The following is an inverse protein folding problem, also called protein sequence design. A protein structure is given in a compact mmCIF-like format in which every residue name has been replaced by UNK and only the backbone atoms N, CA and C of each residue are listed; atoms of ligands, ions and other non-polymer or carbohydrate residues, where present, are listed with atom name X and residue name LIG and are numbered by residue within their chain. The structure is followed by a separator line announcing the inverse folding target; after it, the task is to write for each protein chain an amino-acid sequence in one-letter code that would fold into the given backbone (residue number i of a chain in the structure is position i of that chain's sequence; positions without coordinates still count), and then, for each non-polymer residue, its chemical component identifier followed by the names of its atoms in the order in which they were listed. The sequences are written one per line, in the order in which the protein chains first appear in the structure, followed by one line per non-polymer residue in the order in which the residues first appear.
data_IF_983870401058
#
_entry.id   IF_983870401058
#
_cell.length_a   1.000
_cell.length_b   1.000
_cell.length_c   1.000
_cell.angle_alpha   90.00
_cell.angle_beta   90.00
_cell.angle_gamma   90.00
#
_symmetry.space_group_name_H-M   'P 1'
#
loop_
_entity.id
_entity.type
_entity.pdbx_description
1 polymer ?
#
# COMPACT_ATOMS: atom_id res chain seq x y z
N UNK A 1 -37.15 73.31 60.54
CA UNK A 1 -38.07 71.86 60.26
C UNK A 1 -37.98 70.99 59.30
N UNK A 2 -36.95 69.73 60.06
CA UNK A 2 -37.46 68.54 59.74
C UNK A 2 -38.27 68.17 58.57
N UNK A 3 -37.12 67.40 57.40
CA UNK A 3 -37.89 65.74 57.46
C UNK A 3 -36.11 65.36 56.70
N UNK A 4 -35.63 64.39 56.84
CA UNK A 4 -34.90 63.07 56.16
C UNK A 4 -35.54 62.53 55.01
N UNK A 5 -35.02 62.33 54.02
CA UNK A 5 -35.63 61.41 52.51
C UNK A 5 -34.12 60.66 52.25
N UNK A 6 -34.28 59.08 52.34
CA UNK A 6 -33.16 58.22 51.93
C UNK A 6 -33.30 58.34 50.82
N UNK A 7 -31.70 58.20 50.16
CA UNK A 7 -31.30 57.75 48.83
C UNK A 7 -30.03 56.94 49.31
N UNK A 8 -29.88 55.31 49.66
CA UNK A 8 -28.75 54.60 49.12
C UNK A 8 -27.69 54.72 48.29
N UNK A 9 -27.18 54.90 47.45
CA UNK A 9 -26.04 54.96 46.66
C UNK A 9 -25.36 53.62 46.89
N UNK A 10 -24.94 52.68 46.84
CA UNK A 10 -23.44 51.57 46.83
C UNK A 10 -22.43 52.24 46.50
N UNK A 11 -21.47 51.88 46.60
CA UNK A 11 -19.96 52.34 46.57
C UNK A 11 -19.33 50.78 46.69
N UNK A 12 -19.19 50.05 45.09
CA UNK A 12 -18.76 49.17 44.93
C UNK A 12 -18.09 49.14 43.56
N UNK A 13 -17.42 49.48 43.29
CA UNK A 13 -16.78 49.83 41.69
C UNK A 13 -15.47 50.37 41.62
N UNK A 14 -14.72 50.38 42.52
CA UNK A 14 -13.42 50.55 42.16
C UNK A 14 -12.17 49.60 42.31
N UNK A 15 -12.53 48.19 42.68
CA UNK A 15 -11.53 47.02 42.37
C UNK A 15 -11.26 46.33 41.48
N UNK A 16 -12.52 46.29 40.39
CA UNK A 16 -12.06 46.02 39.07
C UNK A 16 -11.00 46.44 38.09
N UNK A 17 -10.84 47.83 38.42
CA UNK A 17 -10.10 48.25 37.95
C UNK A 17 -8.59 48.23 37.77
N UNK A 18 -8.13 47.80 39.37
CA UNK A 18 -6.63 47.33 39.43
C UNK A 18 -6.20 46.63 38.94
N UNK A 19 -7.25 45.44 39.04
CA UNK A 19 -6.96 43.69 38.39
C UNK A 19 -6.28 44.18 36.77
N UNK A 20 -7.60 44.54 36.14
CA UNK A 20 -7.55 44.99 34.77
C UNK A 20 -5.98 45.64 34.49
N UNK A 21 -5.49 46.48 35.16
CA UNK A 21 -4.07 47.06 34.34
C UNK A 21 -2.71 46.70 34.73
N UNK A 22 -2.99 45.54 35.68
CA UNK A 22 -2.44 44.60 36.29
C UNK A 22 -1.97 43.85 35.29
N UNK A 23 -3.00 43.17 34.64
CA UNK A 23 -3.09 42.57 33.26
C UNK A 23 -2.19 43.13 32.21
N UNK A 24 -2.61 44.24 31.72
CA UNK A 24 -1.99 44.80 31.04
C UNK A 24 -0.46 45.28 30.88
N UNK A 25 0.04 45.41 32.56
CA UNK A 25 1.36 45.91 32.38
C UNK A 25 1.92 44.28 31.83
N UNK A 26 1.28 43.45 32.59
CA UNK A 26 2.00 41.76 32.12
C UNK A 26 2.25 41.31 30.79
N UNK A 27 1.07 41.78 29.70
CA UNK A 27 0.98 41.52 28.06
C UNK A 27 2.10 42.85 27.50
N UNK A 28 2.36 43.93 28.00
CA UNK A 28 3.26 44.79 27.88
C UNK A 28 4.85 44.61 27.86
N UNK A 29 4.81 43.65 29.18
CA UNK A 29 6.60 43.13 29.54
C UNK A 29 6.76 42.06 29.03
N UNK A 30 5.45 41.12 28.44
CA UNK A 30 6.04 39.77 27.73
C UNK A 30 5.92 40.00 26.12
N UNK A 31 5.25 41.34 25.68
CA UNK A 31 5.41 41.34 24.52
C UNK A 31 6.74 42.51 24.42
N UNK A 32 7.29 43.29 24.82
CA UNK A 32 8.46 43.73 25.19
C UNK A 32 9.75 43.49 25.58
N UNK A 33 9.29 41.89 26.49
CA UNK A 33 10.63 40.85 26.65
C UNK A 33 10.67 40.15 24.84
N UNK A 34 9.48 39.47 24.07
CA UNK A 34 9.72 39.16 22.84
C UNK A 34 10.25 39.73 21.72
N UNK A 35 10.05 41.35 21.85
CA UNK A 35 10.60 42.55 21.10
C UNK A 35 12.08 42.67 21.33
N UNK A 36 12.57 42.13 22.50
CA UNK A 36 14.20 42.08 23.04
C UNK A 36 14.92 41.27 22.19
N UNK A 37 14.09 39.50 22.74
CA UNK A 37 14.70 38.41 22.22
C UNK A 37 14.81 38.98 20.83
N UNK A 38 13.95 39.31 20.15
CA UNK A 38 13.81 39.42 18.66
C UNK A 38 14.94 40.56 17.78
N UNK A 39 15.55 41.01 18.73
CA UNK A 39 16.50 42.24 18.51
C UNK A 39 17.52 41.56 18.67
N UNK A 40 18.15 40.89 19.78
CA UNK A 40 19.07 40.23 20.06
C UNK A 40 19.50 38.83 19.13
N UNK A 41 17.84 38.77 18.57
CA UNK A 41 18.71 37.03 17.25
C UNK A 41 18.87 38.18 16.02
N UNK A 42 17.80 39.14 15.79
CA UNK A 42 18.47 40.16 14.63
C UNK A 42 19.65 40.50 14.18
N UNK A 43 20.22 41.00 15.71
CA UNK A 43 21.51 41.10 16.14
C UNK A 43 22.69 40.20 15.86
N UNK A 44 22.56 38.61 16.38
CA UNK A 44 23.14 37.44 15.92
C UNK A 44 23.68 37.09 14.55
N UNK A 45 22.37 37.42 13.67
CA UNK A 45 22.39 36.94 12.49
C UNK A 45 23.20 37.83 11.08
N UNK A 46 24.13 37.60 11.22
CA UNK A 46 24.78 38.03 10.27
C UNK A 46 23.79 38.58 8.74
N UNK A 47 23.07 39.49 8.50
CA UNK A 47 22.36 40.22 7.49
C UNK A 47 23.43 39.81 5.78
N UNK A 48 22.98 38.70 5.55
CA UNK A 48 23.89 38.18 3.95
C UNK A 48 22.67 38.90 3.31
N UNK A 49 21.59 38.96 3.06
CA UNK A 49 20.44 39.16 2.23
C UNK A 49 20.08 40.81 2.29
N UNK A 50 20.28 41.66 1.68
CA UNK A 50 19.17 42.83 1.49
C UNK A 50 19.44 43.73 0.23
N UNK A 51 19.02 43.30 -0.68
CA UNK A 51 18.54 44.22 -2.06
C UNK A 51 17.12 43.82 -2.35
N UNK A 52 17.20 42.35 -2.85
CA UNK A 52 16.47 41.56 -3.89
C UNK A 52 14.81 41.00 -3.45
N UNK A 53 14.30 41.46 -1.98
CA UNK A 53 13.62 40.68 -1.49
C UNK A 53 12.02 40.90 -1.92
N UNK A 54 11.26 41.96 -2.57
CA UNK A 54 10.01 42.43 -2.75
C UNK A 54 9.90 41.88 -3.92
N UNK A 55 10.82 42.00 -5.17
CA UNK A 55 10.73 41.64 -6.55
C UNK A 55 10.90 39.97 -6.84
N UNK A 56 11.85 39.17 -5.87
CA UNK A 56 12.05 37.78 -6.26
C UNK A 56 10.47 37.12 -5.36
N UNK A 57 9.90 37.74 -4.74
CA UNK A 57 8.77 36.94 -3.82
C UNK A 57 7.28 37.32 -4.77
N UNK A 58 7.30 38.14 -5.41
CA UNK A 58 6.29 38.57 -6.31
C UNK A 58 6.59 37.97 -7.62
N UNK A 59 7.77 37.56 -8.21
CA UNK A 59 7.95 36.85 -9.47
C UNK A 59 7.84 35.71 -9.02
N UNK A 60 7.92 35.38 -8.16
CA UNK A 60 7.81 33.97 -7.65
C UNK A 60 6.31 33.26 -7.48
N UNK A 61 5.58 34.38 -6.86
CA UNK A 61 4.49 34.03 -6.43
C UNK A 61 3.64 34.20 -8.25
N UNK A 62 4.11 34.71 -8.61
CA UNK A 62 3.34 34.45 -10.03
C UNK A 62 3.72 33.82 -10.92
N UNK A 63 5.11 33.15 -10.48
CA UNK A 63 5.06 31.96 -11.12
C UNK A 63 4.81 30.25 -10.70
N UNK A 64 4.17 30.43 -9.18
CA UNK A 64 3.10 29.88 -8.83
C UNK A 64 1.86 29.65 -9.52
N UNK A 65 1.47 31.03 -9.11
CA UNK A 65 0.26 30.89 -9.97
C UNK A 65 -0.38 30.41 -11.76
N UNK A 66 0.83 30.86 -12.02
CA UNK A 66 0.83 30.36 -13.25
C UNK A 66 1.02 28.56 -13.74
N UNK A 67 2.03 28.05 -12.73
CA UNK A 67 1.78 26.98 -12.59
C UNK A 67 1.06 26.29 -12.28
N UNK A 68 -0.27 27.17 -11.13
CA UNK A 68 -1.03 26.56 -10.53
C UNK A 68 -2.18 26.35 -11.53
N UNK A 69 -2.65 28.17 -12.56
CA UNK A 69 -3.51 28.24 -13.04
C UNK A 69 -3.46 26.99 -14.67
N UNK A 70 -1.93 26.97 -14.87
CA UNK A 70 -1.76 26.15 -15.90
C UNK A 70 -2.00 24.90 -15.49
N UNK A 71 -1.45 23.67 -14.55
CA UNK A 71 -2.08 23.16 -14.09
C UNK A 71 -3.31 22.42 -13.60
N UNK A 72 -4.40 23.46 -13.91
CA UNK A 72 -6.04 23.68 -13.58
C UNK A 72 -6.46 23.02 -14.79
N UNK A 73 -5.71 24.00 -15.79
CA UNK A 73 -6.15 23.62 -17.41
C UNK A 73 -5.41 22.26 -18.32
N UNK A 74 -4.41 21.82 -17.91
CA UNK A 74 -3.73 20.45 -18.11
C UNK A 74 -3.97 19.31 -17.40
N UNK A 75 -4.80 19.37 -16.35
CA UNK A 75 -5.03 18.16 -15.14
C UNK A 75 -6.67 17.45 -16.33
N UNK A 76 -7.67 18.03 -17.00
CA UNK A 76 -7.98 17.56 -17.71
C UNK A 76 -7.67 16.89 -18.59
N UNK A 77 -6.60 17.42 -19.56
CA UNK A 77 -5.82 17.18 -20.82
C UNK A 77 -5.03 15.79 -20.21
N UNK A 78 -4.34 15.92 -19.19
CA UNK A 78 -3.82 14.28 -18.17
C UNK A 78 -4.06 13.45 -18.18
N UNK A 79 -5.76 13.48 -17.71
CA UNK A 79 -7.05 12.91 -17.72
C UNK A 79 -7.21 12.71 -18.81
N UNK A 80 -7.49 12.70 -19.73
CA UNK A 80 -8.22 11.84 -21.01
C UNK A 80 -6.83 11.32 -21.87
N UNK A 81 -5.37 11.42 -21.48
CA UNK A 81 -4.70 10.88 -21.76
C UNK A 81 -4.57 9.43 -20.65
N UNK A 82 -4.13 9.59 -19.15
CA UNK A 82 -4.24 8.33 -18.83
C UNK A 82 -5.03 7.36 -19.03
N UNK A 83 -6.55 7.76 -18.96
CA UNK A 83 -7.74 6.88 -19.88
C UNK A 83 -7.51 6.12 -20.74
N UNK A 84 -6.87 7.19 -21.90
CA UNK A 84 -6.04 6.27 -23.04
C UNK A 84 -5.65 5.11 -23.03
N UNK A 85 -4.21 5.58 -21.99
CA UNK A 85 -3.70 4.59 -21.93
C UNK A 85 -4.48 3.39 -21.00
N UNK A 86 -4.95 3.77 -20.27
CA UNK A 86 -5.45 2.60 -19.40
C UNK A 86 -6.77 1.82 -20.54
N UNK A 87 -7.20 2.46 -21.50
CA UNK A 87 -7.96 1.65 -21.93
C UNK A 87 -7.21 0.94 -23.10
N UNK A 88 -6.11 0.98 -23.40
CA UNK A 88 -5.36 0.07 -24.17
C UNK A 88 -4.64 -0.73 -23.38
N UNK A 89 -3.93 -0.88 -22.24
CA UNK A 89 -3.81 -1.43 -20.96
C UNK A 89 -5.20 -2.67 -20.98
N UNK A 90 -6.30 -2.57 -20.72
CA UNK A 90 -7.48 -3.10 -20.15
C UNK A 90 -7.94 -3.60 -21.51
N UNK A 91 -7.65 -3.37 -22.87
CA UNK A 91 -8.10 -3.95 -24.32
C UNK A 91 -6.96 -5.40 -24.08
N UNK A 92 -5.84 -5.45 -23.87
CA UNK A 92 -4.92 -6.06 -24.01
C UNK A 92 -5.44 -7.02 -22.94
N UNK A 93 -5.15 -6.83 -21.75
CA UNK A 93 -5.87 -7.78 -20.46
C UNK A 93 -7.24 -8.62 -20.86
N UNK A 94 -8.06 -7.93 -21.56
CA UNK A 94 -9.24 -8.61 -21.63
C UNK A 94 -9.26 -9.55 -23.15
N UNK A 95 -8.12 -8.91 -23.85
CA UNK A 95 -8.17 -10.26 -25.35
C UNK A 95 -7.02 -11.33 -24.60
N UNK A 96 -6.25 -11.16 -23.77
CA UNK A 96 -5.79 -12.24 -23.22
C UNK A 96 -6.59 -12.92 -22.24
N UNK A 97 -7.45 -12.30 -21.35
CA UNK A 97 -8.61 -13.19 -20.69
C UNK A 97 -9.58 -14.24 -21.22
N UNK A 98 -9.75 -13.28 -22.51
CA UNK A 98 -10.56 -14.31 -23.61
C UNK A 98 -10.10 -15.26 -24.27
N UNK A 99 -8.66 -15.01 -24.27
CA UNK A 99 -7.69 -16.28 -24.82
C UNK A 99 -7.48 -17.26 -24.02
N UNK A 100 -7.43 -16.84 -22.89
CA UNK A 100 -7.27 -18.06 -21.45
C UNK A 100 -8.81 -19.04 -21.49
N UNK A 101 -9.67 -18.22 -21.77
CA UNK A 101 -11.14 -19.10 -21.14
C UNK A 101 -11.44 -19.83 -22.01
N UNK A 102 -11.11 -19.44 -23.44
CA UNK A 102 -11.08 -20.46 -24.38
C UNK A 102 -10.62 -21.63 -24.43
N UNK A 103 -9.01 -21.46 -23.88
CA UNK A 103 -7.80 -22.38 -24.04
C UNK A 103 -8.21 -23.38 -22.48
N UNK A 104 -9.08 -22.87 -21.36
CA UNK A 104 -9.22 -23.79 -20.64
C UNK A 104 -10.45 -24.19 -21.19
N UNK A 105 -11.79 -23.83 -21.79
CA UNK A 105 -13.03 -24.84 -21.88
C UNK A 105 -12.11 -25.95 -23.38
N UNK A 106 -11.74 -25.54 -24.02
CA UNK A 106 -10.88 -26.82 -24.74
C UNK A 106 -10.02 -27.79 -23.85
N UNK A 107 -9.28 -27.51 -23.02
CA UNK A 107 -8.32 -28.09 -22.65
C UNK A 107 -9.33 -28.80 -21.35
N UNK A 108 -10.25 -28.43 -20.72
CA UNK A 108 -10.68 -29.03 -19.47
C UNK A 108 -11.90 -29.80 -19.78
N UNK A 109 -12.49 -29.65 -20.79
CA UNK A 109 -13.96 -29.96 -21.23
C UNK A 109 -13.64 -30.38 -22.92
N UNK A 110 -12.84 -31.60 -23.46
CA UNK A 110 -13.06 -31.71 -24.85
C UNK A 110 -13.85 -32.78 -25.18
N UNK A 111 -14.15 -33.51 -24.12
CA UNK A 111 -15.43 -34.61 -24.29
C UNK A 111 -17.12 -34.64 -24.08
N UNK A 112 -16.74 -33.19 -23.47
CA UNK A 112 -18.30 -32.73 -22.51
C UNK A 112 -19.27 -32.59 -23.64
N UNK A 113 -20.44 -32.92 -23.30
CA UNK A 113 -22.21 -33.03 -24.00
C UNK A 113 -22.79 -31.70 -23.82
N UNK A 114 -21.94 -30.44 -24.80
CA UNK A 114 -22.20 -29.49 -24.70
C UNK A 114 -24.05 -29.19 -25.32
N UNK A 115 -24.34 -28.23 -24.36
CA UNK A 115 -25.78 -27.79 -24.42
C UNK A 115 -25.90 -26.54 -26.06
N UNK A 116 -26.55 -26.61 -26.61
CA UNK A 116 -26.84 -25.50 -27.89
C UNK A 116 -26.22 -24.24 -27.63
N UNK A 117 -26.74 -23.99 -26.03
CA UNK A 117 -26.34 -22.67 -26.16
C UNK A 117 -25.22 -22.70 -25.35
N UNK A 118 -24.69 -23.18 -24.98
CA UNK A 118 -22.72 -22.79 -24.71
C UNK A 118 -22.32 -23.47 -25.67
N UNK A 119 -22.70 -23.74 -26.82
CA UNK A 119 -22.39 -23.89 -28.36
C UNK A 119 -21.98 -22.72 -28.71
N UNK A 120 -23.21 -22.23 -28.74
CA UNK A 120 -22.98 -20.71 -29.22
C UNK A 120 -22.15 -19.67 -28.48
N UNK A 121 -22.44 -19.84 -27.57
CA UNK A 121 -21.75 -19.00 -26.40
C UNK A 121 -19.84 -19.08 -26.59
N UNK A 122 -19.39 -20.41 -27.16
CA UNK A 122 -17.99 -20.85 -27.33
C UNK A 122 -17.78 -20.33 -28.87
N UNK A 123 -18.63 -20.67 -29.68
CA UNK A 123 -18.70 -19.65 -31.12
C UNK A 123 -18.56 -18.25 -31.05
N UNK A 124 -19.43 -17.45 -30.01
CA UNK A 124 -19.16 -16.38 -30.53
C UNK A 124 -17.89 -15.86 -29.69
N UNK A 125 -17.89 -16.18 -28.37
CA UNK A 125 -15.86 -15.98 -27.91
C UNK A 125 -14.77 -16.22 -28.84
N UNK A 126 -15.01 -17.34 -29.79
CA UNK A 126 -14.38 -17.60 -30.80
C UNK A 126 -14.07 -16.31 -31.65
N UNK A 127 -15.60 -16.16 -31.98
CA UNK A 127 -15.50 -14.63 -33.58
C UNK A 127 -15.33 -13.77 -33.27
N UNK A 128 -15.43 -13.03 -31.27
CA UNK A 128 -14.99 -12.08 -30.93
C UNK A 128 -13.16 -12.31 -30.89
N UNK A 129 -12.32 -13.11 -30.72
CA UNK A 129 -11.20 -12.84 -30.15
C UNK A 129 -10.47 -12.91 -31.82
N UNK A 130 -11.27 -13.39 -32.70
CA UNK A 130 -10.90 -13.61 -33.96
C UNK A 130 -10.68 -12.19 -34.65
N UNK A 131 -12.36 -11.50 -34.42
CA UNK A 131 -12.13 -10.02 -34.57
C UNK A 131 -11.13 -8.80 -33.70
N UNK A 132 -11.02 -9.01 -32.52
CA UNK A 132 -9.85 -8.56 -31.52
C UNK A 132 -8.67 -8.92 -32.51
N UNK A 133 -7.96 -9.90 -32.95
CA UNK A 133 -6.95 -9.68 -33.45
C UNK A 133 -6.45 -9.30 -34.98
N UNK A 134 -7.79 -8.98 -35.40
CA UNK A 134 -7.84 -8.75 -37.06
C UNK A 134 -7.98 -7.43 -36.62
N UNK A 135 -8.22 -6.83 -35.95
CA UNK A 135 -8.30 -5.42 -34.87
C UNK A 135 -6.71 -4.77 -35.37
N UNK A 136 -5.98 -5.60 -34.10
CA UNK A 136 -4.88 -5.45 -33.81
C UNK A 136 -3.65 -5.63 -35.59
N UNK A 137 -3.54 -6.65 -35.86
CA UNK A 137 -3.21 -6.74 -37.32
C UNK A 137 -3.45 -5.44 -37.68
N UNK A 138 -4.82 -4.76 -38.46
CA UNK A 138 -5.38 -3.92 -38.80
C UNK A 138 -4.24 -2.52 -38.53
N UNK A 139 -4.30 -2.54 -36.95
CA UNK A 139 -3.57 -1.52 -36.76
C UNK A 139 -1.73 -1.13 -37.00
N UNK A 140 -1.39 -2.16 -36.62
CA UNK A 140 0.04 -3.20 -37.04
C UNK A 140 -0.11 -2.23 -38.43
N UNK A 141 -0.72 -2.66 -39.18
CA UNK A 141 -0.46 -2.50 -40.61
C UNK A 141 -0.43 -0.77 -40.69
N UNK A 142 -1.67 -0.34 -40.18
CA UNK A 142 -1.52 0.81 -40.29
C UNK A 142 -0.32 2.31 -39.56
N UNK A 143 0.39 1.29 -38.45
CA UNK A 143 1.15 1.70 -38.12
C UNK A 143 2.69 1.72 -39.40
N UNK A 144 2.80 0.80 -39.94
CA UNK A 144 4.16 0.45 -40.84
C UNK A 144 3.99 1.27 -42.38
N UNK A 145 2.78 1.74 -42.62
CA UNK A 145 2.77 2.51 -43.50
C UNK A 145 2.37 4.14 -43.79
N UNK A 146 2.52 5.03 -43.07
CA UNK A 146 2.32 6.64 -42.91
C UNK A 146 3.60 7.41 -42.20
N UNK A 147 4.03 7.70 -43.80
CA UNK A 147 5.01 9.07 -43.47
C UNK A 147 4.44 10.17 -42.72
N UNK A 148 4.54 10.11 -41.46
CA UNK A 148 4.19 11.66 -40.89
C UNK A 148 5.01 12.65 -41.19
N UNK A 149 4.19 13.47 -41.80
CA UNK A 149 4.98 15.02 -42.13
C UNK A 149 5.40 15.33 -40.82
N UNK A 150 6.53 15.96 -40.93
CA UNK A 150 6.57 16.62 -39.10
C UNK A 150 5.92 17.97 -39.47
N UNK A 151 5.43 18.59 -37.75
CA UNK A 151 5.07 19.48 -37.53
C UNK A 151 5.51 20.28 -37.20
N UNK A 152 5.71 21.71 -37.64
CA UNK A 152 6.16 23.00 -37.58
C UNK A 152 6.33 23.14 -36.30
N UNK A 153 6.98 22.66 -35.26
CA UNK A 153 6.78 22.98 -33.66
C UNK A 153 7.36 24.41 -33.50
N UNK A 154 6.26 25.05 -32.75
CA UNK A 154 6.80 26.05 -32.23
C UNK A 154 7.98 26.12 -31.58
N UNK A 155 8.34 27.50 -31.90
CA UNK A 155 9.84 28.06 -30.98
C UNK A 155 9.66 27.56 -29.50
N UNK A 156 9.66 26.25 -28.99
CA UNK A 156 9.82 25.95 -27.33
C UNK A 156 8.97 24.50 -27.37
N UNK A 157 8.43 23.76 -28.15
CA UNK A 157 8.09 22.77 -28.19
C UNK A 157 9.16 21.85 -28.50
N UNK A 158 9.74 20.31 -27.50
CA UNK A 158 10.75 19.77 -28.14
C UNK A 158 9.80 18.46 -28.47
N UNK A 159 9.77 17.84 -29.33
CA UNK A 159 8.96 16.43 -29.45
C UNK A 159 9.88 15.63 -28.84
N UNK A 160 9.23 15.06 -28.04
CA UNK A 160 9.97 14.01 -26.93
C UNK A 160 10.27 12.68 -27.59
N UNK A 161 11.24 12.35 -28.33
CA UNK A 161 11.42 10.76 -28.85
C UNK A 161 11.51 9.82 -27.66
N UNK A 162 9.98 9.56 -27.62
CA UNK A 162 9.69 8.36 -26.57
C UNK A 162 10.20 6.77 -27.23
N UNK A 163 11.63 6.98 -27.05
CA UNK A 163 12.10 5.43 -27.33
C UNK A 163 11.12 4.11 -26.72
N UNK A 164 10.16 3.61 -26.86
CA UNK A 164 9.05 2.04 -26.93
C UNK A 164 9.86 1.16 -26.67
N UNK A 165 10.27 0.98 -25.32
CA UNK A 165 11.34 0.24 -25.09
C UNK A 165 10.38 -1.62 -25.28
N UNK A 166 10.56 -2.55 -26.08
CA UNK A 166 9.93 -3.46 -26.40
C UNK A 166 9.89 -4.32 -25.27
N UNK A 167 10.30 -4.26 -24.24
CA UNK A 167 10.55 -5.20 -22.70
C UNK A 167 9.32 -4.54 -22.04
N UNK A 168 8.77 -3.66 -21.90
CA UNK A 168 7.56 -3.08 -21.55
C UNK A 168 6.28 -3.67 -21.78
N UNK A 169 6.28 -4.25 -23.23
CA UNK A 169 5.12 -5.28 -23.80
C UNK A 169 4.70 -6.58 -22.75
N UNK A 170 5.59 -6.83 -21.64
CA UNK A 170 5.78 -8.24 -20.91
C UNK A 170 4.97 -8.38 -19.58
N UNK A 171 4.12 -9.32 -19.48
CA UNK A 171 3.13 -9.22 -18.29
C UNK A 171 3.69 -8.61 -17.02
N UNK A 172 3.32 -7.87 -15.82
CA UNK A 172 4.19 -7.57 -14.82
C UNK A 172 4.86 -6.61 -14.93
N UNK A 173 5.37 -6.03 -16.23
CA UNK A 173 6.59 -4.98 -16.44
C UNK A 173 6.63 -3.92 -15.48
N UNK A 174 5.54 -3.11 -15.44
CA UNK A 174 5.19 -2.11 -14.05
C UNK A 174 5.52 -2.72 -12.67
N UNK A 175 4.84 -3.80 -12.28
CA UNK A 175 5.38 -4.28 -10.62
C UNK A 175 7.03 -4.66 -10.93
N UNK A 176 7.47 -5.09 -11.75
CA UNK A 176 8.99 -5.00 -11.78
C UNK A 176 9.94 -4.02 -11.64
N UNK A 177 9.41 -3.21 -12.25
CA UNK A 177 9.53 -1.44 -12.46
C UNK A 177 9.82 -0.99 -11.28
N UNK A 178 8.38 -0.80 -10.27
CA UNK A 178 8.07 -0.55 -9.32
C UNK A 178 9.36 -1.16 -8.40
N UNK A 179 9.40 -2.10 -8.35
CA UNK A 179 10.37 -2.90 -7.47
C UNK A 179 11.78 -2.85 -7.89
N UNK A 180 12.43 -2.33 -9.11
CA UNK A 180 13.63 -2.47 -9.31
C UNK A 180 13.79 -0.91 -9.06
N UNK A 181 12.67 -0.27 -9.00
CA UNK A 181 13.03 1.73 -8.81
C UNK A 181 13.18 2.27 -7.12
N UNK A 182 12.25 0.97 -6.23
CA UNK A 182 12.60 1.15 -5.14
C UNK A 182 13.64 0.45 -4.34
N UNK A 183 14.31 -0.57 -5.10
CA UNK A 183 15.45 -1.60 -5.24
C UNK A 183 16.87 -0.23 -5.05
N UNK A 184 16.83 0.33 -6.37
CA UNK A 184 17.43 1.11 -6.73
C UNK A 184 17.58 2.65 -5.74
N UNK A 185 16.64 3.20 -5.66
CA UNK A 185 16.35 4.15 -4.73
C UNK A 185 16.47 3.85 -2.82
N UNK A 186 16.84 2.27 -2.79
CA UNK A 186 17.34 2.10 -1.52
C UNK A 186 18.90 1.74 -1.69
N UNK A 187 19.01 1.42 -2.57
CA UNK A 187 20.50 1.13 -3.08
C UNK A 187 21.95 2.33 -3.13
N UNK A 188 20.88 3.68 -3.33
CA UNK A 188 21.14 4.88 -3.83
C UNK A 188 21.89 5.39 -2.26
N UNK A 189 23.06 5.23 -2.08
CA UNK A 189 23.31 5.78 -0.93
C UNK A 189 24.65 7.53 -1.81
N UNK A 190 23.79 8.45 -1.04
CA UNK A 190 24.11 9.63 -1.22
C UNK A 190 25.74 9.69 -0.38
N UNK A 191 26.77 9.88 -1.19
CA UNK A 191 28.07 9.92 -0.53
C UNK A 191 29.40 9.99 -1.87
N UNK A 192 30.19 10.98 -2.06
CA UNK A 192 31.35 10.92 -3.00
C UNK A 192 32.53 10.13 -2.34
N UNK A 193 32.82 10.01 -1.75
CA UNK A 193 33.86 8.98 -1.06
C UNK A 193 34.13 7.64 -1.67
N UNK A 194 33.81 7.13 -1.81
CA UNK A 194 33.83 5.76 -2.54
C UNK A 194 33.34 5.22 -4.08
N UNK A 195 33.74 6.05 -4.99
CA UNK A 195 33.93 6.00 -5.81
C UNK A 195 34.69 5.25 -6.38
N UNK A 196 35.62 4.98 -5.96
CA UNK A 196 37.21 4.43 -6.24
C UNK A 196 37.01 2.86 -5.96
N UNK A 197 36.15 2.61 -4.83
CA UNK A 197 36.05 1.23 -4.57
C UNK A 197 34.91 0.55 -5.45
N UNK A 198 33.92 0.95 -6.32
CA UNK A 198 33.02 0.56 -6.76
C UNK A 198 33.33 0.08 -8.25
N UNK A 199 34.18 0.50 -8.47
CA UNK A 199 34.95 0.02 -10.18
C UNK A 199 36.22 -1.19 -10.03
N UNK A 200 36.35 -1.67 -8.42
CA UNK A 200 36.67 -2.60 -8.34
C UNK A 200 36.37 -4.23 -7.64
N UNK A 201 35.29 -3.76 -7.27
CA UNK A 201 33.97 -4.90 -7.20
C UNK A 201 33.05 -5.29 -7.98
N UNK A 202 33.02 -4.77 -9.45
CA UNK A 202 32.18 -4.95 -10.57
C UNK A 202 32.27 -6.48 -10.80
N UNK A 203 33.38 -6.81 -10.92
CA UNK A 203 33.84 -8.60 -11.57
C UNK A 203 34.36 -8.97 -10.44
N UNK A 204 33.49 -9.73 -9.88
CA UNK A 204 33.04 -11.66 -9.74
C UNK A 204 32.04 -11.38 -8.79
N UNK A 205 30.82 -12.26 -9.41
CA UNK A 205 29.73 -12.87 -8.50
C UNK A 205 30.19 -14.15 -7.53
N UNK A 206 30.43 -13.82 -6.68
CA UNK A 206 30.59 -15.09 -5.56
C UNK A 206 29.13 -15.68 -5.05
N UNK A 207 28.65 -16.21 -5.16
CA UNK A 207 27.43 -17.33 -5.06
C UNK A 207 27.91 -17.61 -3.44
N UNK A 208 26.88 -16.18 -2.63
CA UNK A 208 26.93 -16.48 -0.93
C UNK A 208 25.58 -17.78 -1.06
N UNK A 209 25.80 -18.63 -1.41
CA UNK A 209 24.48 -19.62 -1.11
C UNK A 209 24.65 -19.69 0.48
N UNK A 210 23.31 -19.57 1.59
CA UNK A 210 23.66 -20.05 2.97
C UNK A 210 24.40 -19.52 3.78
N UNK A 211 24.60 -18.21 4.25
CA UNK A 211 25.50 -18.14 5.45
C UNK A 211 24.81 -17.05 6.26
N UNK A 212 23.51 -17.74 6.96
CA UNK A 212 23.17 -17.53 8.56
C UNK A 212 23.93 -16.59 8.92
N UNK A 213 22.51 -15.83 9.67
CA UNK A 213 23.50 -14.13 10.30
C UNK A 213 24.40 -14.39 11.37
N UNK A 214 25.70 -13.84 10.84
CA UNK A 214 26.86 -14.15 12.13
C UNK A 214 27.02 -12.94 13.14
N UNK A 215 25.75 -12.68 12.86
CA UNK A 215 25.36 -11.45 13.97
C UNK A 215 24.79 -11.95 15.30
N UNK A 216 24.07 -13.09 15.15
CA UNK A 216 23.48 -13.85 16.53
C UNK A 216 24.85 -14.66 17.20
N UNK A 217 25.79 -15.30 16.57
CA UNK A 217 26.82 -16.10 16.85
C UNK A 217 28.22 -15.29 18.08
N UNK A 218 27.97 -13.71 17.70
CA UNK A 218 29.13 -13.13 18.56
C UNK A 218 28.31 -12.71 19.84
N UNK A 219 27.12 -13.09 20.32
CA UNK A 219 25.93 -13.02 21.71
C UNK A 219 26.32 -14.20 22.74
N UNK A 220 27.34 -15.09 21.85
CA UNK A 220 27.17 -16.73 22.93
C UNK A 220 28.68 -17.14 23.25
N UNK A 221 29.85 -16.17 23.78
CA UNK A 221 30.46 -16.83 24.20
C UNK A 221 30.26 -17.96 25.29
N UNK A 222 31.15 -18.67 25.37
CA UNK A 222 30.78 -19.55 25.76
C UNK A 222 30.81 -19.84 28.05
N UNK A 223 30.05 -19.97 28.45
CA UNK A 223 30.05 -19.64 29.68
C UNK A 223 29.44 -21.22 30.32
N UNK A 224 31.10 -22.04 31.16
CA UNK A 224 30.81 -23.54 31.26
C UNK A 224 29.52 -23.72 31.69
N UNK A 225 28.56 -25.10 31.64
CA UNK A 225 27.43 -25.75 32.30
C UNK A 225 27.54 -26.90 31.42
N UNK A 226 27.05 -27.99 31.98
CA UNK A 226 27.68 -29.39 31.79
C UNK A 226 26.32 -30.22 30.86
N UNK A 227 26.79 -31.00 30.18
CA UNK A 227 26.58 -32.07 29.35
C UNK A 227 25.23 -32.85 29.51
N UNK A 228 23.80 -32.57 29.76
CA UNK A 228 23.27 -33.39 30.01
C UNK A 228 22.78 -33.53 27.84
N UNK A 229 22.53 -35.02 27.85
CA UNK A 229 22.55 -35.96 26.49
C UNK A 229 20.76 -35.64 26.20
N UNK A 230 19.92 -35.33 25.53
CA UNK A 230 18.39 -35.48 25.10
C UNK A 230 18.63 -36.00 23.81
N UNK A 231 18.40 -37.37 23.54
CA UNK A 231 18.18 -37.60 21.99
C UNK A 231 17.61 -37.12 21.58
N UNK A 232 17.60 -36.64 20.27
CA UNK A 232 17.27 -35.96 18.98
C UNK A 232 16.21 -36.89 18.54
N UNK A 233 14.99 -36.57 19.00
CA UNK A 233 13.87 -36.34 18.45
C UNK A 233 13.65 -36.17 16.80
N UNK A 234 12.88 -36.79 15.66
CA UNK A 234 13.25 -36.86 14.57
C UNK A 234 12.49 -35.50 14.26
N UNK A 235 12.93 -35.13 13.09
CA UNK A 235 12.47 -33.02 12.94
C UNK A 235 10.88 -33.69 12.30
N UNK A 236 10.63 -35.34 11.48
CA UNK A 236 9.16 -34.89 11.42
C UNK A 236 8.17 -35.38 12.78
N UNK A 237 8.46 -35.24 14.06
CA UNK A 237 7.69 -35.53 14.97
C UNK A 237 7.62 -33.99 15.51
N UNK A 238 9.12 -32.93 15.68
CA UNK A 238 8.86 -31.94 15.72
C UNK A 238 8.17 -30.81 15.09
N UNK A 239 7.98 -31.38 14.00
CA UNK A 239 7.02 -30.43 13.32
C UNK A 239 5.52 -31.00 13.38
N UNK A 240 5.50 -31.87 13.93
CA UNK A 240 4.05 -32.45 14.67
C UNK A 240 3.97 -31.60 16.20
N UNK A 241 4.96 -31.91 16.79
CA UNK A 241 4.79 -31.15 18.48
C UNK A 241 4.50 -29.71 18.23
N UNK A 242 4.99 -28.89 17.35
CA UNK A 242 4.98 -27.24 16.96
C UNK A 242 3.27 -27.20 16.19
N UNK A 243 2.42 -28.31 15.53
CA UNK A 243 1.57 -27.40 15.04
C UNK A 243 0.02 -27.30 16.17
N UNK A 244 0.21 -28.61 17.34
CA UNK A 244 -1.15 -28.56 18.40
C UNK A 244 -0.62 -27.37 19.28
N UNK A 245 0.99 -27.01 19.82
CA UNK A 245 0.91 -26.30 20.66
C UNK A 245 0.52 -25.41 19.84
N UNK A 246 1.08 -24.74 18.56
CA UNK A 246 0.60 -23.32 17.45
C UNK A 246 -1.33 -23.35 17.98
N UNK A 247 -1.79 -24.51 17.87
CA UNK A 247 -3.08 -24.59 17.99
C UNK A 247 -3.57 -24.42 18.88
N UNK A 248 -3.22 -24.56 20.05
CA UNK A 248 -3.33 -24.29 21.55
C UNK A 248 -3.25 -22.58 21.91
N UNK A 249 -2.32 -22.00 21.65
CA UNK A 249 -1.83 -20.48 21.27
C UNK A 249 -2.97 -20.28 21.00
N UNK A 250 -3.83 -20.11 20.12
CA UNK A 250 -4.92 -19.83 19.33
C UNK A 250 -6.20 -19.20 20.55
N UNK A 251 -6.48 -17.75 20.33
CA UNK A 251 -7.58 -17.32 21.89
C UNK A 251 -8.77 -18.11 21.79
N UNK A 252 -9.13 -18.89 20.81
CA UNK A 252 -10.27 -19.39 20.09
C UNK A 252 -10.43 -20.91 21.06
N UNK A 253 -9.27 -21.74 21.50
CA UNK A 253 -8.81 -22.27 21.59
C UNK A 253 -9.28 -23.24 23.26
N UNK A 254 -9.77 -21.90 24.39
CA UNK A 254 -9.95 -22.14 25.35
C UNK A 254 -11.21 -22.37 25.21
N UNK A 255 -11.96 -21.84 24.26
CA UNK A 255 -13.57 -21.82 24.04
C UNK A 255 -14.12 -23.14 23.50
N UNK A 256 -13.53 -23.99 23.17
CA UNK A 256 -14.17 -25.03 22.34
C UNK A 256 -14.94 -25.65 22.80
N UNK A 257 -14.90 -26.37 24.24
CA UNK A 257 -16.07 -26.89 24.50
C UNK A 257 -17.29 -26.16 25.00
N UNK A 258 -17.12 -24.94 25.21
CA UNK A 258 -18.61 -24.12 25.09
C UNK A 258 -19.25 -23.79 23.98
N UNK A 259 -18.16 -23.66 22.49
CA UNK A 259 -18.56 -23.42 21.33
C UNK A 259 -19.45 -24.97 21.18
N UNK A 260 -18.79 -25.94 21.09
CA UNK A 260 -19.48 -27.28 20.97
C UNK A 260 -20.79 -27.61 21.56
N UNK A 261 -21.07 -27.37 23.08
CA UNK A 261 -21.98 -27.02 23.96
C UNK A 261 -23.08 -26.24 22.84
N UNK A 262 -22.62 -24.89 22.49
CA UNK A 262 -23.86 -23.84 22.34
C UNK A 262 -24.33 -24.71 20.92
N UNK A 263 -23.65 -24.95 20.15
CA UNK A 263 -23.88 -25.26 18.55
C UNK A 263 -24.82 -26.64 18.90
N UNK A 264 -24.66 -27.27 19.51
CA UNK A 264 -26.10 -28.75 19.55
C UNK A 264 -27.33 -27.86 20.82
N UNK A 265 -26.94 -26.94 21.62
CA UNK A 265 -28.07 -26.10 21.38
C UNK A 265 -28.93 -25.43 21.22
N UNK A 266 -28.13 -25.05 20.02
CA UNK A 266 -28.84 -23.35 19.18
C UNK A 266 -28.63 -23.86 17.70
N UNK A 267 -29.53 -23.77 16.64
CA UNK A 267 -29.28 -24.15 15.59
C UNK A 267 -28.88 -22.84 14.81
N UNK A 268 -28.61 -22.09 15.39
CA UNK A 268 -28.01 -20.68 14.95
C UNK A 268 -27.03 -20.00 15.47
N UNK A 269 -25.99 -19.42 15.78
CA UNK A 269 -24.97 -19.11 16.73
C UNK A 269 -24.14 -18.27 15.67
N UNK A 270 -24.16 -16.63 16.40
CA UNK A 270 -23.23 -15.99 16.14
C UNK A 270 -21.95 -15.42 16.70
N UNK A 271 -20.83 -15.98 16.16
CA UNK A 271 -19.42 -16.00 16.86
C UNK A 271 -18.84 -15.12 16.15
N UNK A 272 -18.34 -14.06 17.24
CA UNK A 272 -17.41 -12.71 16.89
C UNK A 272 -15.96 -12.85 17.25
N UNK A 273 -15.59 -12.75 16.76
CA UNK A 273 -13.78 -12.19 17.28
C UNK A 273 -13.19 -11.71 16.21
N UNK A 274 -11.77 -11.39 16.78
CA UNK A 274 -10.65 -10.70 15.81
C UNK A 274 -10.46 -11.12 15.07
N UNK A 275 -9.45 -10.74 13.58
CA UNK A 275 -8.76 -11.20 12.80
C UNK A 275 -7.34 -11.80 12.96
N UNK A 276 -7.05 -13.52 12.81
CA UNK A 276 -6.41 -14.12 13.49
C UNK A 276 -6.48 -14.81 15.28
N UNK A 277 -7.42 -14.67 15.69
CA UNK A 277 -8.38 -15.50 17.06
C UNK A 277 -8.35 -17.14 16.40
N UNK A 278 -8.39 -17.54 15.24
CA UNK A 278 -8.24 -18.92 14.60
C UNK A 278 -9.64 -19.12 14.27
N UNK A 279 -11.01 -18.52 14.27
CA UNK A 279 -12.01 -18.75 13.78
C UNK A 279 -12.32 -19.40 12.00
N UNK A 280 -11.71 -19.03 11.77
CA UNK A 280 -11.73 -19.90 9.95
C UNK A 280 -11.21 -21.14 9.87
N UNK A 281 -10.37 -21.37 10.47
CA UNK A 281 -9.12 -22.57 10.75
C UNK A 281 -9.88 -23.40 12.02
N UNK A 282 -10.04 -23.28 13.01
CA UNK A 282 -10.37 -24.05 14.12
C UNK A 282 -12.05 -24.37 14.01
N UNK A 283 -12.27 -23.97 13.91
CA UNK A 283 -14.22 -23.79 14.08
C UNK A 283 -14.48 -25.39 13.43
N UNK A 284 -14.18 -25.50 11.69
CA UNK A 284 -14.60 -26.11 11.45
C UNK A 284 -13.69 -27.51 11.61
N UNK A 285 -12.46 -27.61 12.45
CA UNK A 285 -11.88 -28.92 13.01
C UNK A 285 -12.56 -29.20 14.18
N UNK A 286 -12.96 -28.18 15.20
CA UNK A 286 -13.57 -28.73 16.24
C UNK A 286 -14.67 -29.57 16.38
N UNK A 287 -15.84 -29.10 14.95
CA UNK A 287 -17.09 -29.87 14.49
C UNK A 287 -16.70 -31.09 13.93
N UNK A 288 -15.53 -31.44 13.22
CA UNK A 288 -14.90 -32.76 12.74
C UNK A 288 -15.15 -33.62 13.52
N UNK A 289 -13.81 -33.06 14.52
CA UNK A 289 -13.44 -33.92 15.83
C UNK A 289 -14.80 -34.02 17.11
N UNK A 290 -15.86 -33.22 17.05
CA UNK A 290 -17.12 -33.72 17.61
C UNK A 290 -18.04 -34.35 16.67
N UNK A 291 -17.73 -35.04 15.53
CA UNK A 291 -18.81 -35.84 15.00
C UNK A 291 -19.49 -35.68 14.18
N UNK A 292 -19.70 -34.23 13.52
CA UNK A 292 -21.04 -33.76 12.85
C UNK A 292 -20.88 -34.05 11.33
N UNK A 293 -19.92 -34.75 10.96
CA UNK A 293 -19.34 -35.40 10.28
C UNK A 293 -19.78 -36.85 9.48
N UNK A 294 -20.26 -37.11 10.99
CA UNK A 294 -20.18 -38.88 11.00
C UNK A 294 -21.52 -39.76 10.13
N UNK A 295 -22.37 -38.99 9.97
CA UNK A 295 -23.54 -38.93 9.44
C UNK A 295 -23.10 -39.19 7.52
N UNK A 296 -21.85 -38.85 7.25
CA UNK A 296 -22.10 -38.61 5.97
C UNK A 296 -22.59 -37.12 5.67
N UNK A 297 -22.91 -36.22 6.49
CA UNK A 297 -22.83 -34.82 6.53
C UNK A 297 -21.59 -34.15 5.85
N UNK A 298 -21.33 -33.13 5.73
CA UNK A 298 -20.33 -32.01 5.35
C UNK A 298 -20.15 -30.56 5.95
N UNK A 299 -19.40 -30.09 6.37
CA UNK A 299 -19.12 -28.82 7.20
C UNK A 299 -18.63 -28.15 5.76
N UNK A 300 -19.72 -27.10 5.54
CA UNK A 300 -19.28 -25.90 4.62
C UNK A 300 -18.47 -24.63 5.49
N UNK A 301 -17.74 -24.18 5.15
CA UNK A 301 -16.88 -22.83 5.48
C UNK A 301 -17.09 -21.75 3.80
N UNK A 302 -17.56 -20.81 4.26
CA UNK A 302 -17.83 -19.47 2.96
C UNK A 302 -17.30 -18.51 2.58
N UNK A 303 -16.24 -18.39 2.46
CA UNK A 303 -15.26 -17.38 2.46
C UNK A 303 -15.41 -16.15 0.96
N UNK A 304 -15.86 -14.47 1.43
CA UNK A 304 -15.98 -13.68 0.30
C UNK A 304 -14.80 -14.09 -0.52
N UNK A 305 -13.65 -14.57 -0.51
CA UNK A 305 -12.70 -13.95 -1.61
C UNK A 305 -12.30 -15.29 -1.82
N UNK A 306 -11.94 -15.63 -3.12
CA UNK A 306 -11.70 -17.19 -3.76
C UNK A 306 -10.44 -17.77 -3.45
N UNK A 307 -9.02 -16.02 -3.11
CA UNK A 307 -7.96 -16.76 -2.68
C UNK A 307 -7.79 -16.64 -1.14
N UNK A 308 -8.42 -16.54 -0.60
CA UNK A 308 -8.40 -16.77 1.16
C UNK A 308 -9.57 -18.33 1.20
N UNK A 309 -10.65 -18.88 0.47
CA UNK A 309 -11.09 -20.48 0.77
C UNK A 309 -10.01 -21.34 0.35
N UNK A 310 -9.12 -20.73 -0.70
CA UNK A 310 -7.87 -21.55 -1.09
C UNK A 310 -7.04 -21.72 -0.42
N UNK A 311 -6.54 -20.68 0.17
CA UNK A 311 -5.11 -20.67 0.91
C UNK A 311 -5.40 -21.57 2.56
N UNK A 312 -6.97 -21.10 2.98
CA UNK A 312 -7.45 -22.04 4.16
C UNK A 312 -7.31 -23.41 3.75
N UNK A 313 -8.26 -23.76 2.62
CA UNK A 313 -8.22 -25.03 2.63
C UNK A 313 -7.03 -25.66 2.35
N UNK A 314 -5.71 -25.65 1.90
CA UNK A 314 -4.58 -25.83 1.96
C UNK A 314 -3.65 -26.17 3.46
N UNK A 315 -4.45 -24.87 4.40
CA UNK A 315 -3.43 -24.70 5.32
C UNK A 315 -3.78 -25.67 6.76
#
# INVERSE_FOLDING_TARGET
MSKSSKHRKSSTSDDSSEEDAERRRDLKERDEFAKRLKQRDEGQTRNVASSSGNRGYADAAKRLKLETEDREKLLPQLRVQSRRQYLEKRKEDKVAELEADIRDDEYLFPDAEITERERRDREYKKNLLQIAKEHEKARELERVQRYRMPKDVKKGETEEYVEVDERERMPHSEQKKWEAEQLASAVYKFGSKDAKERAAQQEEYELLLDEQIDFIQALQMGGTKEKDGKAEISEAEKKKMTIEETQKSLPIYPFKEDLIAAINEHQILIIEGETGSGKTTQIPQYLYEAGFTNDGKKIGCTQPRRVAAMSVAAR
#
